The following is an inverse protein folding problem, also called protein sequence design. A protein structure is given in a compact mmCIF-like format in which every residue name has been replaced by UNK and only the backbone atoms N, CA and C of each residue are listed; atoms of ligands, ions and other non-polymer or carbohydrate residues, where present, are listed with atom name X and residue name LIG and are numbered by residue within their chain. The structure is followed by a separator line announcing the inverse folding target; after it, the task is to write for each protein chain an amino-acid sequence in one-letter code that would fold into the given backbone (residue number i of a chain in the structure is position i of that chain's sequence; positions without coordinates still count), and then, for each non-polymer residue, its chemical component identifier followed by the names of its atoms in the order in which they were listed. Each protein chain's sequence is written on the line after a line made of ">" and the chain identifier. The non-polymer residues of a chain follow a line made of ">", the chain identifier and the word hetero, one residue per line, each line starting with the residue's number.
data_IF_595094337045
#
_entry.id   IF_595094337045
#
_cell.length_a   1.000
_cell.length_b   1.000
_cell.length_c   1.000
_cell.angle_alpha   90.00
_cell.angle_beta   90.00
_cell.angle_gamma   90.00
#
_symmetry.space_group_name_H-M   'P 1'
#
loop_
_entity.id
_entity.type
_entity.pdbx_description
1 polymer ?
#
# COMPACT_ATOMS: atom_id res chain seq x y z
N UNK A 1 -1.58 3.25 -9.32
CA UNK A 1 -0.35 3.83 -9.82
C UNK A 1 -0.23 5.59 -8.62
N UNK A 2 1.15 5.50 -7.89
CA UNK A 2 1.21 6.96 -7.49
C UNK A 2 1.11 7.95 -8.37
N UNK A 3 0.00 8.89 -8.48
CA UNK A 3 -0.17 10.19 -9.72
C UNK A 3 -0.69 11.11 -7.82
N UNK A 4 -0.55 12.80 -9.03
CA UNK A 4 -0.75 13.99 -7.74
C UNK A 4 -2.16 13.57 -7.66
N UNK A 5 -3.49 12.87 -8.32
CA UNK A 5 -4.41 12.87 -7.81
C UNK A 5 -4.65 11.53 -6.80
N UNK A 6 -3.61 10.43 -6.66
CA UNK A 6 -3.80 10.00 -5.48
C UNK A 6 -2.85 10.70 -4.42
N UNK A 7 -2.08 10.90 -4.53
CA UNK A 7 -1.43 12.05 -3.61
C UNK A 7 -2.54 13.18 -3.12
N UNK A 8 -3.58 13.80 -3.47
CA UNK A 8 -4.60 14.75 -3.32
C UNK A 8 -5.59 13.77 -2.16
N UNK A 9 -5.88 12.85 -2.71
CA UNK A 9 -6.71 11.79 -1.80
C UNK A 9 -6.11 10.98 -0.89
N UNK A 10 -4.87 10.82 -0.71
CA UNK A 10 -4.19 10.73 0.49
C UNK A 10 -4.38 11.69 1.25
N UNK A 11 -4.25 12.95 0.75
CA UNK A 11 -4.48 14.17 2.10
C UNK A 11 -6.08 13.88 3.00
N UNK A 12 -6.76 13.63 1.97
CA UNK A 12 -8.05 13.31 2.56
C UNK A 12 -8.26 12.24 3.14
N UNK A 13 -7.98 11.48 2.99
CA UNK A 13 -8.13 10.12 3.92
C UNK A 13 -6.73 10.53 5.07
N UNK A 14 -5.98 11.24 5.39
CA UNK A 14 -5.22 11.42 6.28
C UNK A 14 -6.01 12.49 7.19
N UNK A 15 -6.99 12.88 6.49
CA UNK A 15 -8.13 13.65 7.77
C UNK A 15 -9.48 12.91 8.04
N UNK A 16 -9.57 11.69 7.40
CA UNK A 16 -10.31 10.84 7.91
C UNK A 16 -10.09 9.60 8.88
N UNK A 17 -8.87 9.53 9.17
CA UNK A 17 -7.90 8.88 9.78
C UNK A 17 -7.96 9.90 11.28
N UNK A 18 -7.82 10.73 10.88
CA UNK A 18 -7.41 11.88 12.55
C UNK A 18 -8.80 12.17 13.04
N UNK A 19 -9.65 12.16 11.89
CA UNK A 19 -11.18 12.23 13.02
C UNK A 19 -11.83 10.93 13.42
N UNK A 20 -11.40 9.43 12.93
CA UNK A 20 -11.72 8.24 13.48
C UNK A 20 -10.79 8.33 14.76
N UNK A 21 -9.73 9.12 14.93
CA UNK A 21 -8.23 8.88 15.98
C UNK A 21 -9.05 9.42 16.92
N UNK A 22 -10.31 10.09 17.31
CA UNK A 22 -10.70 10.96 18.29
C UNK A 22 -11.45 9.96 18.85
N UNK A 23 -12.11 8.77 18.33
CA UNK A 23 -13.09 8.15 19.01
C UNK A 23 -12.09 6.61 19.30
N UNK A 24 -11.20 6.29 18.05
CA UNK A 24 -10.27 5.30 18.66
C UNK A 24 -9.31 4.97 18.18
N UNK A 25 -8.06 4.81 18.82
CA UNK A 25 -7.02 4.19 18.69
C UNK A 25 -6.87 3.29 17.37
N UNK A 26 -6.37 3.77 16.35
CA UNK A 26 -5.84 3.13 14.86
C UNK A 26 -4.71 2.88 14.45
N UNK A 27 -4.02 2.01 13.99
CA UNK A 27 -3.23 1.53 13.52
C UNK A 27 -3.14 2.09 11.54
N UNK A 28 -2.52 2.39 11.10
CA UNK A 28 -3.08 3.27 10.13
C UNK A 28 -1.59 2.75 9.05
N UNK A 29 -1.70 3.00 8.01
CA UNK A 29 -0.65 2.39 6.75
C UNK A 29 -0.74 3.31 5.49
N UNK A 30 0.05 3.60 4.61
CA UNK A 30 -0.27 4.01 3.50
C UNK A 30 0.87 2.62 2.52
N UNK A 31 0.45 2.34 1.52
CA UNK A 31 1.36 1.30 0.46
C UNK A 31 0.92 2.05 -0.87
N UNK A 32 2.45 2.00 -1.68
CA UNK A 32 2.61 2.18 -3.34
C UNK A 32 1.66 1.06 -3.51
N UNK A 33 0.56 0.46 -4.30
CA UNK A 33 0.00 -0.13 -5.21
C UNK A 33 -0.07 0.10 -6.84
N UNK A 34 -0.48 -0.91 -7.53
CA UNK A 34 -0.16 -0.97 -8.95
C UNK A 34 0.94 0.09 -9.69
N UNK A 35 2.21 -0.61 -9.20
CA UNK A 35 3.69 0.42 -9.04
C UNK A 35 4.29 -0.63 -10.45
N UNK A 36 4.75 0.66 -11.54
CA UNK A 36 4.87 -0.32 -13.13
C UNK A 36 6.15 -1.46 -12.34
N UNK A 37 6.29 -2.39 -13.04
CA UNK A 37 7.46 -3.45 -12.51
C UNK A 37 8.37 -1.94 -13.41
N UNK A 38 9.55 -2.70 -12.99
CA UNK A 38 11.08 -2.01 -13.35
C UNK A 38 11.13 -0.50 -13.42
N UNK A 39 9.88 0.35 -12.73
CA UNK A 39 10.35 1.45 -12.29
C UNK A 39 10.37 1.97 -10.84
N UNK A 40 11.19 2.72 -10.35
CA UNK A 40 11.22 3.36 -8.55
C UNK A 40 9.77 4.29 -8.50
N UNK A 41 9.35 4.05 -7.05
CA UNK A 41 8.55 5.07 -6.50
C UNK A 41 9.61 6.87 -6.80
N UNK A 42 9.19 7.68 -7.40
CA UNK A 42 9.69 8.72 -7.15
C UNK A 42 10.07 9.25 -6.04
N UNK A 43 11.21 10.43 -5.76
CA UNK A 43 11.55 10.76 -4.61
C UNK A 43 10.60 11.76 -4.43
N UNK A 44 10.18 12.56 -5.40
CA UNK A 44 9.00 13.65 -5.00
C UNK A 44 7.66 12.86 -4.53
N UNK A 45 7.23 12.33 -5.12
CA UNK A 45 5.61 10.95 -4.88
C UNK A 45 5.96 10.90 -3.23
N UNK A 46 7.33 10.23 -2.85
CA UNK A 46 7.56 9.77 -1.11
C UNK A 46 7.31 10.93 -0.63
N UNK A 47 8.18 11.94 -1.17
CA UNK A 47 8.66 13.00 -0.03
C UNK A 47 7.11 13.83 0.29
N UNK A 48 6.34 14.24 -1.05
CA UNK A 48 4.88 14.75 -0.73
C UNK A 48 3.82 13.94 -0.19
N UNK A 49 3.88 12.36 -0.05
CA UNK A 49 3.09 11.42 0.72
C UNK A 49 3.86 11.67 2.21
N UNK A 50 4.89 12.03 2.13
CA UNK A 50 5.12 12.07 3.92
C UNK A 50 5.05 13.50 4.72
N UNK A 51 5.00 14.24 3.88
CA UNK A 51 4.48 15.65 3.95
C UNK A 51 3.19 15.76 4.28
N UNK A 52 2.46 14.78 4.24
CA UNK A 52 0.80 14.78 4.00
C UNK A 52 0.68 14.23 5.04
N UNK A 53 1.67 13.38 5.56
CA UNK A 53 1.39 12.07 6.63
C UNK A 53 1.68 12.99 8.00
N UNK A 54 3.08 13.93 7.94
CA UNK A 54 3.48 14.62 8.73
C UNK A 54 3.90 13.91 9.81
N UNK A 55 3.29 14.42 11.32
CA UNK A 55 3.68 13.60 12.50
C UNK A 55 2.22 12.54 13.06
N UNK A 56 0.94 12.43 12.38
CA UNK A 56 0.25 11.81 13.08
C UNK A 56 0.07 9.97 13.42
N UNK A 57 1.88 10.01 12.90
CA UNK A 57 2.20 8.44 13.43
C UNK A 57 1.09 7.14 12.32
N UNK A 58 1.19 7.62 10.93
CA UNK A 58 0.43 6.95 9.90
C UNK A 58 2.12 6.37 9.30
N UNK A 59 2.36 5.60 9.00
CA UNK A 59 3.27 4.99 8.60
C UNK A 59 3.02 4.85 6.74
N UNK A 60 4.30 5.06 6.46
CA UNK A 60 4.51 4.44 4.83
C UNK A 60 4.89 3.34 4.84
N UNK A 61 4.60 1.85 4.56
CA UNK A 61 5.46 1.03 3.96
C UNK A 61 6.22 0.91 3.11
N UNK A 62 7.55 0.43 3.82
CA UNK A 62 8.22 -0.49 2.76
C UNK A 62 7.91 -1.48 1.50
N UNK A 63 7.05 -2.21 1.81
CA UNK A 63 6.58 -3.15 0.61
C UNK A 63 5.67 -2.22 -0.20
N UNK A 64 5.84 -2.63 -1.38
CA UNK A 64 5.27 -2.34 -2.57
C UNK A 64 4.34 -3.12 -3.18
N UNK A 65 3.18 -3.28 -4.11
CA UNK A 65 2.82 -4.09 -4.45
C UNK A 65 2.60 -3.28 -6.10
N UNK A 66 3.54 -4.73 -7.01
CA UNK A 66 3.78 -4.22 -8.55
C UNK A 66 2.55 -4.75 -9.66
N UNK A 67 2.02 -4.14 -10.33
CA UNK A 67 1.05 -4.29 -11.44
C UNK A 67 1.32 -5.50 -12.25
N UNK A 68 0.91 -6.87 -11.94
CA UNK A 68 0.96 -8.01 -12.30
C UNK A 68 -0.51 -8.62 -12.82
N UNK A 69 -0.17 -9.41 -14.00
CA UNK A 69 -1.46 -10.08 -14.49
C UNK A 69 -1.83 -11.09 -13.83
N UNK A 70 -1.37 -11.58 -12.57
CA UNK A 70 -1.57 -12.43 -11.56
C UNK A 70 -2.64 -12.25 -11.15
N UNK A 71 -2.28 -10.39 -10.05
CA UNK A 71 -3.56 -10.56 -9.62
C UNK A 71 -5.10 -10.26 -10.29
N UNK A 72 -4.58 -9.77 -11.49
CA UNK A 72 -6.42 -10.20 -12.00
C UNK A 72 -6.98 -11.72 -12.61
N UNK A 73 -5.73 -12.55 -12.71
CA UNK A 73 -6.40 -13.92 -13.17
C UNK A 73 -6.51 -14.39 -11.90
N UNK A 74 -5.91 -13.88 -11.17
CA UNK A 74 -6.22 -14.72 -9.32
C UNK A 74 -7.81 -14.72 -9.11
N UNK A 75 -8.37 -13.17 -9.50
CA UNK A 75 -9.98 -12.79 -8.70
C UNK A 75 -10.56 -13.62 -9.94
N UNK A 76 -10.23 -13.65 -11.32
CA UNK A 76 -11.08 -14.65 -12.47
C UNK A 76 -11.30 -15.51 -11.44
N UNK A 77 -10.23 -16.29 -11.05
CA UNK A 77 -10.71 -17.56 -10.48
C UNK A 77 -11.10 -17.85 -9.40
N UNK A 78 -11.29 -16.40 -8.83
CA UNK A 78 -11.73 -16.59 -6.99
C UNK A 78 -11.19 -17.14 -6.23
N UNK A 79 -9.46 -16.89 -6.41
CA UNK A 79 -8.55 -17.36 -5.64
C UNK A 79 -7.82 -16.01 -5.25
N UNK A 80 -7.18 -16.29 -4.06
CA UNK A 80 -5.86 -15.14 -3.49
C UNK A 80 -4.36 -15.53 -4.56
N UNK A 81 -4.00 -14.33 -5.14
CA UNK A 81 -2.09 -14.68 -5.35
C UNK A 81 -1.84 -16.15 -5.12
N UNK A 82 -1.69 -16.13 -3.56
CA UNK A 82 -0.77 -17.27 -2.82
C UNK A 82 -1.32 -18.34 -3.33
N UNK A 83 -2.68 -18.42 -3.17
CA UNK A 83 -3.57 -19.72 -3.81
C UNK A 83 -3.61 -20.16 -5.41
N UNK A 84 -3.22 -18.95 -6.66
CA UNK A 84 -3.40 -19.36 -7.96
C UNK A 84 -1.66 -19.85 -8.05
N UNK A 85 -1.07 -18.79 -8.06
CA UNK A 85 0.36 -19.18 -8.36
C UNK A 85 1.17 -18.81 -6.67
N UNK A 86 1.33 -19.73 -5.99
CA UNK A 86 2.56 -20.08 -4.48
C UNK A 86 3.70 -19.57 -4.81
N UNK A 87 4.01 -19.92 -6.15
CA UNK A 87 5.93 -19.72 -6.38
C UNK A 87 5.61 -18.22 -7.09
N UNK A 88 4.89 -17.51 -7.52
CA UNK A 88 4.78 -16.55 -8.05
C UNK A 88 5.42 -15.29 -7.45
N UNK A 89 5.99 -14.37 -8.22
CA UNK A 89 6.05 -12.83 -7.68
C UNK A 89 5.09 -12.37 -7.06
N UNK A 90 4.00 -12.57 -7.43
CA UNK A 90 2.86 -11.78 -6.57
C UNK A 90 2.81 -12.39 -5.59
N UNK A 91 3.03 -13.48 -5.58
CA UNK A 91 2.92 -14.69 -3.85
C UNK A 91 3.74 -13.88 -2.94
N UNK A 92 5.01 -13.49 -3.30
CA UNK A 92 5.87 -12.98 -2.64
C UNK A 92 6.36 -11.89 -2.20
N UNK A 93 5.41 -10.88 -2.81
CA UNK A 93 5.02 -9.54 -2.67
C UNK A 93 4.17 -9.40 -1.23
N UNK A 94 3.36 -10.22 -1.68
CA UNK A 94 1.81 -10.19 -0.68
C UNK A 94 2.70 -10.91 0.45
N UNK A 95 3.38 -11.74 0.35
CA UNK A 95 3.90 -12.19 1.98
C UNK A 95 4.62 -11.11 2.61
N UNK A 96 5.21 -10.74 1.79
CA UNK A 96 6.71 -9.64 2.41
C UNK A 96 5.85 -8.61 2.68
N UNK A 97 4.79 -7.69 2.29
CA UNK A 97 3.85 -6.98 3.13
C UNK A 97 3.20 -7.46 4.18
N UNK A 98 2.65 -8.58 4.53
CA UNK A 98 1.89 -9.42 5.13
C UNK A 98 3.03 -9.71 6.47
N UNK A 99 4.15 -9.71 6.52
CA UNK A 99 5.53 -9.69 7.17
C UNK A 99 5.49 -8.66 7.75
N UNK A 100 5.92 -7.23 7.13
CA UNK A 100 5.86 -5.98 7.53
C UNK A 100 4.62 -5.93 8.26
N UNK A 101 3.12 -5.75 7.72
CA UNK A 101 2.60 -5.75 8.72
C UNK A 101 2.32 -6.22 9.62
N UNK A 102 2.51 -7.03 10.03
CA UNK A 102 2.52 -8.31 11.32
C UNK A 102 3.44 -8.05 12.16
N UNK A 103 4.82 -7.46 11.59
CA UNK A 103 6.06 -6.60 12.17
C UNK A 103 5.37 -5.31 13.07
N UNK A 104 4.63 -4.50 12.20
CA UNK A 104 3.92 -3.35 12.57
C UNK A 104 3.08 -3.45 14.38
N UNK A 105 2.90 -4.26 14.38
CA UNK A 105 1.70 -4.70 15.53
C UNK A 105 2.24 -5.42 16.50
#
# INVERSE_FOLDING_TARGET
>A
LPSQYDIWAAADNVENIRLARVVKEIKSFFLFNQVIQGTKISGEATAALEEIIGEDGIKLMESQLVSRVAYKNSISKGLGVSEYEPNGKAAAEMHTLYEEIKGAY
#
